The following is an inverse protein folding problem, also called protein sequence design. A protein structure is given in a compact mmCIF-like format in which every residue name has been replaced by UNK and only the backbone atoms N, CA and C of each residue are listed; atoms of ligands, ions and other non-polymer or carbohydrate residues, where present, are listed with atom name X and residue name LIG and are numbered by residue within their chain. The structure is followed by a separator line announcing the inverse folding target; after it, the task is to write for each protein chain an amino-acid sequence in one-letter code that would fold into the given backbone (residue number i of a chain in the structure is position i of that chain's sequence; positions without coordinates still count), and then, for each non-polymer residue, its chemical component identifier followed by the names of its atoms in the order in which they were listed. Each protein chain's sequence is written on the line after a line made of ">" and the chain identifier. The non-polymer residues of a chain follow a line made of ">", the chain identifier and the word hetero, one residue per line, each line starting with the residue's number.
data_IF_207935518827
#
_entry.id   IF_207935518827
#
_cell.length_a   1.000
_cell.length_b   1.000
_cell.length_c   1.000
_cell.angle_alpha   90.00
_cell.angle_beta   90.00
_cell.angle_gamma   90.00
#
_symmetry.space_group_name_H-M   'P 1'
#
loop_
_entity.id
_entity.type
_entity.pdbx_description
1 polymer ?
#
# COMPACT_ATOMS: atom_id res chain seq x y z
N UNK A 1 4.49 6.40 9.94
CA UNK A 1 2.91 7.17 10.32
C UNK A 1 1.97 6.18 9.26
N UNK A 2 1.26 5.18 9.31
CA UNK A 2 0.73 4.31 8.31
C UNK A 2 -0.56 4.98 8.31
N UNK A 3 -0.92 5.67 6.96
CA UNK A 3 -2.82 5.82 6.69
C UNK A 3 -3.79 4.65 6.08
N UNK A 4 -4.69 4.93 6.98
CA UNK A 4 -5.48 3.85 7.42
C UNK A 4 -6.52 3.43 6.10
N UNK A 5 -7.05 5.43 6.04
CA UNK A 5 -7.98 5.90 4.55
C UNK A 5 -7.12 6.00 3.36
N UNK A 6 -5.89 5.97 3.48
CA UNK A 6 -5.00 5.97 2.11
C UNK A 6 -4.56 5.18 1.80
N UNK A 7 -5.00 3.86 0.95
CA UNK A 7 -4.30 2.50 0.67
C UNK A 7 -3.52 2.47 -0.36
N UNK A 8 -2.22 2.20 -0.24
CA UNK A 8 -0.85 2.21 -1.26
C UNK A 8 -0.98 0.83 -2.11
N UNK A 9 -2.15 0.81 -3.00
CA UNK A 9 -1.85 -0.34 -3.78
C UNK A 9 -0.71 -1.01 -4.58
N UNK A 10 -0.12 -2.20 -4.51
CA UNK A 10 1.58 -2.67 -5.22
C UNK A 10 2.37 -1.69 -5.43
N UNK A 11 2.23 -0.39 -4.51
CA UNK A 11 2.95 0.20 -4.21
C UNK A 11 3.66 1.40 -5.18
N UNK A 12 2.01 1.74 -5.43
CA UNK A 12 2.51 3.29 -6.21
C UNK A 12 3.57 3.69 -5.71
N UNK A 13 3.42 4.26 -4.78
CA UNK A 13 4.74 5.37 -4.37
C UNK A 13 5.68 3.67 -3.19
N UNK A 14 6.91 3.78 -2.82
CA UNK A 14 7.30 3.02 -2.11
C UNK A 14 6.69 3.14 -0.36
N UNK A 15 6.21 2.12 0.20
CA UNK A 15 5.44 2.25 1.46
C UNK A 15 6.34 3.03 2.49
N UNK A 16 7.91 2.81 2.61
CA UNK A 16 8.41 3.78 3.53
C UNK A 16 8.25 5.12 3.53
N UNK A 17 7.95 5.22 2.10
CA UNK A 17 8.44 7.00 1.60
C UNK A 17 6.47 7.13 1.67
N UNK A 18 5.97 6.51 1.72
CA UNK A 18 4.37 7.12 1.92
C UNK A 18 3.92 7.01 3.80
N UNK A 19 4.72 6.10 4.39
CA UNK A 19 4.60 6.17 5.71
C UNK A 19 5.74 6.96 6.60
N UNK A 20 6.77 7.30 5.96
CA UNK A 20 8.11 7.87 7.01
C UNK A 20 8.30 9.22 6.66
N UNK A 21 8.10 9.24 5.18
CA UNK A 21 8.76 10.25 4.73
C UNK A 21 7.76 11.37 3.88
N UNK A 22 6.71 10.88 3.46
CA UNK A 22 5.69 11.79 2.94
C UNK A 22 5.37 13.22 3.12
N UNK A 23 4.83 12.94 4.54
CA UNK A 23 4.39 14.13 5.15
C UNK A 23 5.80 15.20 5.62
N UNK A 24 6.77 14.48 5.60
CA UNK A 24 8.50 15.13 6.28
C UNK A 24 9.10 16.03 5.31
N UNK A 25 8.93 15.29 3.75
CA UNK A 25 9.06 15.94 2.34
C UNK A 25 9.03 17.44 2.13
N UNK A 26 10.25 18.33 1.64
CA UNK A 26 10.02 19.49 1.51
C UNK A 26 8.86 19.98 0.30
N UNK A 27 8.77 19.07 -0.49
CA UNK A 27 7.38 19.33 -1.76
C UNK A 27 6.07 19.38 -1.02
N UNK A 28 6.01 18.21 0.04
CA UNK A 28 4.30 18.31 0.79
C UNK A 28 4.52 18.84 1.76
N UNK A 29 5.47 19.62 2.51
CA UNK A 29 5.67 20.86 3.24
C UNK A 29 5.17 22.39 2.61
N UNK A 30 5.67 22.38 1.44
CA UNK A 30 5.61 23.54 0.67
C UNK A 30 4.18 23.53 0.00
N UNK A 31 3.49 22.21 -0.57
CA UNK A 31 2.63 22.27 -0.78
C UNK A 31 1.53 22.89 0.04
N UNK A 32 1.56 22.20 1.40
CA UNK A 32 0.74 22.38 2.56
C UNK A 32 0.75 23.80 2.93
N UNK A 33 1.69 24.32 3.30
CA UNK A 33 2.34 25.69 3.34
C UNK A 33 1.45 26.95 2.22
N UNK A 34 1.77 26.22 1.10
CA UNK A 34 0.97 27.28 0.10
C UNK A 34 -0.66 27.54 0.34
N UNK A 35 -1.33 26.48 0.99
CA UNK A 35 -2.45 26.29 1.25
C UNK A 35 -2.94 27.15 2.14
N UNK A 36 -2.09 27.14 3.65
CA UNK A 36 -1.90 27.84 4.95
C UNK A 36 -1.90 29.55 4.60
N UNK A 37 -0.74 29.48 3.97
CA UNK A 37 -0.77 31.21 3.49
C UNK A 37 -1.67 31.92 2.55
N UNK A 38 -2.56 30.78 1.49
CA UNK A 38 -3.63 31.53 0.56
C UNK A 38 -4.73 31.47 1.62
N UNK A 39 -4.95 30.55 2.71
CA UNK A 39 -6.27 30.57 3.61
C UNK A 39 -5.76 31.66 4.85
N UNK A 40 -4.68 32.37 4.88
CA UNK A 40 -4.77 33.36 5.49
C UNK A 40 -4.38 34.74 5.06
N UNK A 41 -4.03 34.64 3.57
CA UNK A 41 -4.37 35.69 2.34
C UNK A 41 -5.70 36.21 2.22
N UNK A 42 -6.49 35.23 1.78
CA UNK A 42 -8.09 35.39 2.11
C UNK A 42 -9.01 36.41 3.49
N UNK A 43 -8.75 36.31 4.39
CA UNK A 43 -8.85 36.92 5.54
C UNK A 43 -9.30 38.21 5.43
N UNK A 44 -10.65 38.80 5.06
CA UNK A 44 -11.25 39.86 5.07
C UNK A 44 -10.83 40.90 6.44
N UNK A 45 -11.28 41.79 6.66
CA UNK A 45 -11.26 43.34 7.81
C UNK A 45 -12.16 42.39 8.92
N UNK A 46 -13.09 41.44 8.98
CA UNK A 46 -13.67 41.09 10.34
C UNK A 46 -12.98 39.92 10.25
N UNK A 47 -12.09 39.15 9.97
CA UNK A 47 -10.80 38.03 10.47
C UNK A 47 -11.32 36.95 9.87
N UNK A 48 -12.96 36.81 8.93
CA UNK A 48 -12.49 35.42 8.49
C UNK A 48 -12.23 35.20 7.10
N UNK A 49 -11.48 34.20 7.22
CA UNK A 49 -11.21 33.46 6.02
C UNK A 49 -12.23 33.74 4.87
N UNK A 50 -12.25 33.99 3.50
CA UNK A 50 -12.96 33.31 2.13
C UNK A 50 -12.44 31.64 2.04
N UNK A 51 -11.52 31.72 1.94
CA UNK A 51 -10.98 30.44 1.48
C UNK A 51 -10.27 29.66 2.48
N UNK A 52 -10.90 28.68 2.70
CA UNK A 52 -10.04 27.66 3.65
C UNK A 52 -9.65 26.47 3.19
N UNK A 53 -8.30 26.16 3.80
CA UNK A 53 -7.76 24.83 2.75
C UNK A 53 -8.74 23.60 2.91
N UNK A 54 -8.77 22.47 1.56
CA UNK A 54 -9.76 21.57 1.68
C UNK A 54 -9.63 20.69 2.53
N UNK A 55 -8.63 20.32 3.36
CA UNK A 55 -8.54 19.70 4.59
C UNK A 55 -9.52 19.84 6.05
N UNK A 56 -9.32 21.53 5.76
CA UNK A 56 -10.65 21.98 6.98
C UNK A 56 -11.61 22.02 6.71
N UNK A 57 -12.02 22.15 5.51
CA UNK A 57 -13.70 22.13 5.21
C UNK A 57 -13.66 20.50 5.05
N UNK A 58 -12.88 19.15 4.35
CA UNK A 58 -13.19 18.35 5.15
C UNK A 58 -13.59 18.21 6.18
N UNK A 59 -12.81 17.98 7.12
CA UNK A 59 -12.91 17.84 8.29
C UNK A 59 -14.01 18.45 9.05
N UNK A 60 -14.47 19.97 8.96
CA UNK A 60 -15.34 20.38 9.25
C UNK A 60 -17.09 19.82 8.81
N UNK A 61 -17.05 19.41 7.54
CA UNK A 61 -18.12 18.12 7.10
C UNK A 61 -18.35 16.78 7.11
N UNK A 62 -16.89 16.12 7.88
CA UNK A 62 -16.94 15.05 8.31
C UNK A 62 -17.94 13.56 8.32
N UNK A 63 -18.82 14.50 9.20
CA UNK A 63 -19.58 14.01 9.89
C UNK A 63 -21.10 14.35 8.82
N UNK A 64 -21.41 15.27 8.55
CA UNK A 64 -22.22 15.12 7.05
C UNK A 64 -22.22 14.58 6.12
N UNK A 65 -20.91 14.76 5.60
CA UNK A 65 -20.44 14.12 4.06
C UNK A 65 -20.70 12.17 4.31
N UNK A 66 -20.03 11.73 5.53
CA UNK A 66 -20.56 10.35 6.48
C UNK A 66 -22.09 9.69 6.49
N UNK A 67 -22.96 10.76 6.36
CA UNK A 67 -24.36 10.61 6.61
C UNK A 67 -25.27 10.65 5.10
N UNK A 68 -24.16 11.39 4.75
CA UNK A 68 -24.83 11.68 2.49
C UNK A 68 -24.28 10.47 2.34
N UNK A 69 -23.10 9.91 2.14
CA UNK A 69 -22.79 8.45 2.24
C UNK A 69 -23.58 7.06 2.56
N UNK A 70 -24.30 7.57 3.31
CA UNK A 70 -25.23 6.29 4.13
C UNK A 70 -26.88 6.91 3.56
N UNK A 71 -26.90 8.00 3.61
CA UNK A 71 -28.32 8.20 2.53
C UNK A 71 -28.61 7.71 1.16
N UNK A 72 -27.18 8.21 0.69
CA UNK A 72 -27.45 7.37 -0.88
C UNK A 72 -27.54 6.08 -1.15
N UNK A 73 -26.66 5.31 -0.40
CA UNK A 73 -26.66 3.97 -0.39
C UNK A 73 -28.21 3.64 -0.07
N UNK A 74 -29.04 3.98 0.68
CA UNK A 74 -30.46 3.73 1.05
C UNK A 74 -31.42 4.20 -0.26
N UNK A 75 -30.82 4.96 -0.96
CA UNK A 75 -31.66 5.66 -1.78
C UNK A 75 -32.34 4.46 -3.17
N UNK A 76 -33.73 4.22 -2.93
CA UNK A 76 -34.07 3.34 -3.54
C UNK A 76 -33.98 3.39 -5.11
N UNK A 77 -34.50 4.49 -5.55
CA UNK A 77 -34.64 5.15 -6.93
C UNK A 77 -33.21 4.86 -7.65
N UNK A 78 -32.75 4.21 -9.12
CA UNK A 78 -31.59 4.31 -9.40
C UNK A 78 -31.07 5.36 -9.53
N UNK A 79 -32.17 6.43 -10.69
CA UNK A 79 -31.89 7.75 -11.07
C UNK A 79 -31.68 8.30 -10.18
N UNK A 80 -32.73 8.29 -9.10
CA UNK A 80 -32.34 9.45 -8.08
C UNK A 80 -30.85 9.43 -7.95
N UNK A 81 -30.65 8.35 -7.17
CA UNK A 81 -29.42 7.83 -6.41
C UNK A 81 -28.34 8.42 -7.05
N UNK A 82 -28.02 7.79 -8.46
CA UNK A 82 -27.01 8.27 -9.80
C UNK A 82 -26.96 9.25 -9.53
N UNK A 83 -28.20 10.19 -10.01
CA UNK A 83 -27.58 11.61 -9.99
C UNK A 83 -27.13 11.77 -8.47
N UNK A 84 -27.62 12.31 -7.25
CA UNK A 84 -27.10 12.36 -5.78
C UNK A 84 -25.92 11.75 -5.92
N UNK A 85 -25.67 10.65 -6.15
CA UNK A 85 -23.86 10.32 -6.05
C UNK A 85 -23.11 11.07 -6.99
N UNK A 86 -23.58 11.12 -8.12
CA UNK A 86 -22.57 12.20 -9.09
C UNK A 86 -22.64 13.45 -8.85
N UNK A 87 -23.65 13.80 -7.81
CA UNK A 87 -23.42 15.38 -7.52
C UNK A 87 -22.84 15.61 -6.20
N UNK A 88 -22.71 14.38 -5.33
CA UNK A 88 -21.55 14.41 -4.27
C UNK A 88 -20.14 14.27 -4.63
N UNK A 89 -20.11 13.98 -5.35
CA UNK A 89 -18.76 13.67 -6.66
C UNK A 89 -17.71 14.67 -7.00
N UNK A 90 -18.99 15.78 -7.52
CA UNK A 90 -18.99 17.40 -8.02
C UNK A 90 -18.55 17.98 -7.30
N UNK A 91 -19.50 17.94 -5.82
CA UNK A 91 -19.25 18.66 -4.69
C UNK A 91 -17.76 18.11 -3.66
N UNK A 92 -17.54 17.35 -4.23
CA UNK A 92 -15.79 16.69 -3.77
C UNK A 92 -14.68 17.49 -4.86
N UNK A 93 -15.16 17.09 -5.87
CA UNK A 93 -13.81 17.66 -7.04
C UNK A 93 -13.81 19.20 -7.40
N UNK A 94 -14.65 19.82 -6.70
CA UNK A 94 -15.12 21.27 -6.57
C UNK A 94 -14.36 21.60 -5.01
N UNK A 95 -14.26 20.96 -4.01
CA UNK A 95 -13.54 21.41 -3.44
C UNK A 95 -11.86 21.02 -3.43
N UNK A 96 -11.54 20.20 -4.45
CA UNK A 96 -10.38 19.89 -4.73
C UNK A 96 -9.79 20.76 -5.77
N UNK A 97 -10.31 21.63 -6.16
CA UNK A 97 -10.32 22.57 -7.74
C UNK A 97 -10.22 22.07 -8.92
N UNK A 98 -10.65 20.67 -8.92
CA UNK A 98 -10.52 19.95 -9.91
C UNK A 98 -11.89 20.22 -10.57
N UNK A 99 -11.73 19.84 -12.16
CA UNK A 99 -12.37 19.61 -13.32
C UNK A 99 -13.92 18.88 -12.54
N UNK A 100 -14.93 19.90 -12.51
CA UNK A 100 -16.60 18.77 -12.46
C UNK A 100 -17.35 19.02 -13.33
N UNK A 101 -17.49 19.92 -14.14
CA UNK A 101 -18.57 20.60 -15.26
C UNK A 101 -18.56 19.86 -16.55
N UNK A 102 -17.77 18.68 -16.56
CA UNK A 102 -17.86 17.67 -18.34
C UNK A 102 -19.19 17.51 -18.21
N UNK A 103 -20.25 17.89 -18.83
CA UNK A 103 -21.83 17.12 -19.50
C UNK A 103 -21.04 16.11 -20.52
N UNK A 104 -20.41 16.21 -21.33
CA UNK A 104 -20.08 15.20 -22.48
C UNK A 104 -19.73 14.15 -22.12
N UNK A 105 -20.08 12.88 -22.76
CA UNK A 105 -19.75 11.20 -22.13
C UNK A 105 -18.64 11.40 -22.94
N UNK A 106 -17.17 11.07 -22.59
CA UNK A 106 -16.15 10.47 -23.17
C UNK A 106 -16.34 9.26 -24.35
N UNK A 107 -16.40 9.38 -25.35
CA UNK A 107 -16.08 8.31 -26.57
C UNK A 107 -15.08 7.77 -26.52
N UNK A 108 -15.13 6.24 -26.00
CA UNK A 108 -13.97 4.98 -26.50
C UNK A 108 -14.15 4.72 -28.14
N UNK A 109 -15.13 4.45 -28.35
CA UNK A 109 -15.57 4.04 -29.52
C UNK A 109 -16.54 4.56 -30.45
N UNK A 110 -16.72 4.67 -31.30
CA UNK A 110 -18.54 4.83 -32.32
C UNK A 110 -19.63 4.28 -31.12
N UNK A 111 -19.48 3.59 -30.09
CA UNK A 111 -20.57 2.82 -30.21
C UNK A 111 -20.18 2.89 -28.22
N UNK A 112 -19.29 3.09 -27.78
CA UNK A 112 -19.11 3.18 -26.34
C UNK A 112 -18.80 4.43 -25.87
N UNK A 113 -19.63 5.00 -24.62
CA UNK A 113 -19.77 6.24 -23.80
C UNK A 113 -19.03 6.04 -22.75
N UNK A 114 -18.53 6.65 -21.80
CA UNK A 114 -17.98 6.32 -20.27
C UNK A 114 -18.62 7.49 -19.40
N UNK A 115 -18.91 7.96 -18.66
CA UNK A 115 -19.31 8.89 -17.88
C UNK A 115 -18.37 9.65 -17.26
N UNK A 116 -17.69 10.50 -17.78
CA UNK A 116 -16.93 11.31 -17.78
C UNK A 116 -17.75 12.57 -16.70
N UNK A 117 -16.80 12.57 -15.72
CA UNK A 117 -17.09 14.15 -15.23
C UNK A 117 -16.68 15.49 -14.99
N UNK A 118 -15.13 15.08 -15.16
CA UNK A 118 -14.22 16.43 -15.35
C UNK A 118 -12.85 16.06 -16.29
N UNK A 119 -12.29 16.90 -16.84
CA UNK A 119 -11.31 16.61 -17.81
C UNK A 119 -10.32 18.01 -17.64
N UNK A 120 -9.03 17.36 -17.38
CA UNK A 120 -8.08 18.72 -17.59
C UNK A 120 -7.06 18.36 -18.60
N UNK A 121 -6.94 19.45 -19.78
CA UNK A 121 -6.00 19.42 -20.55
C UNK A 121 -4.97 19.64 -20.55
N UNK A 122 -3.96 19.22 -21.29
CA UNK A 122 -2.37 19.86 -21.15
C UNK A 122 -2.56 21.62 -22.56
N UNK A 123 -1.72 22.07 -22.30
CA UNK A 123 -1.26 23.91 -23.65
C UNK A 123 -1.89 23.05 -24.75
N UNK A 124 -1.11 21.62 -25.23
CA UNK A 124 -1.47 21.48 -26.74
C UNK A 124 -2.68 20.79 -26.88
N UNK A 125 -3.92 20.65 -25.56
CA UNK A 125 -5.18 20.30 -25.92
C UNK A 125 -5.63 18.70 -25.65
N UNK A 126 -4.31 17.70 -25.26
CA UNK A 126 -4.14 16.83 -24.91
C UNK A 126 -5.16 16.21 -23.67
N UNK A 127 -5.76 15.25 -23.19
CA UNK A 127 -5.95 14.70 -22.48
C UNK A 127 -4.74 14.25 -21.17
N UNK A 128 -5.05 15.22 -20.43
CA UNK A 128 -4.14 14.79 -19.48
C UNK A 128 -4.55 14.45 -17.41
N UNK A 129 -5.54 14.22 -17.37
CA UNK A 129 -6.52 13.82 -16.47
C UNK A 129 -8.13 14.07 -16.53
N UNK A 130 -8.74 12.87 -16.33
CA UNK A 130 -10.16 12.72 -16.73
C UNK A 130 -10.26 11.87 -15.39
N UNK A 131 -11.83 12.52 -14.93
CA UNK A 131 -12.42 12.13 -14.04
C UNK A 131 -13.67 11.39 -14.39
N UNK A 132 -13.54 10.00 -14.01
CA UNK A 132 -15.00 9.32 -14.56
C UNK A 132 -15.50 8.58 -12.66
N UNK A 133 -17.34 8.92 -13.46
CA UNK A 133 -18.06 8.18 -12.02
C UNK A 133 -17.91 6.70 -12.41
N UNK A 134 -18.19 6.16 -11.23
CA UNK A 134 -18.46 4.30 -10.69
C UNK A 134 -19.74 4.63 -10.00
N UNK A 135 -20.40 4.08 -10.43
CA UNK A 135 -21.45 3.25 -8.94
C UNK A 135 -21.76 1.61 -8.91
N UNK A 136 -22.09 1.70 -7.77
CA UNK A 136 -22.10 0.10 -7.26
C UNK A 136 -23.84 -0.45 -8.13
N UNK A 137 -24.42 0.94 -9.07
CA UNK A 137 -25.64 0.66 -9.71
C UNK A 137 -25.27 -0.24 -10.79
N UNK A 138 -23.99 -0.35 -10.69
CA UNK A 138 -23.27 -1.15 -11.92
C UNK A 138 -23.45 -2.23 -11.71
N UNK A 139 -23.15 -3.12 -10.81
CA UNK A 139 -23.23 -4.07 -10.39
C UNK A 139 -21.38 -4.64 -10.77
N UNK A 140 -21.07 -6.45 -10.37
CA UNK A 140 -20.27 -6.89 -10.85
C UNK A 140 -20.55 -7.68 -12.26
N UNK A 141 -19.00 -7.92 -12.87
CA UNK A 141 -19.44 -9.08 -14.13
C UNK A 141 -19.50 -9.76 -13.59
N UNK A 142 -20.11 -10.92 -14.11
CA UNK A 142 -21.38 -11.71 -14.35
C UNK A 142 -20.30 -12.88 -14.17
N UNK A 143 -19.86 -14.02 -13.52
CA UNK A 143 -19.15 -15.30 -13.20
C UNK A 143 -19.24 -16.23 -14.04
N UNK A 144 -20.63 -16.27 -15.03
CA UNK A 144 -20.57 -17.00 -16.22
C UNK A 144 -21.29 -16.32 -17.65
N UNK A 145 -20.53 -16.38 -18.36
CA UNK A 145 -21.30 -15.69 -19.46
C UNK A 145 -22.62 -16.26 -19.70
N UNK A 146 -23.86 -14.74 -20.14
CA UNK A 146 -24.47 -14.99 -20.18
C UNK A 146 -25.38 -15.17 -18.57
N UNK A 147 -25.40 -15.08 -17.64
CA UNK A 147 -25.95 -14.82 -16.60
C UNK A 147 -26.06 -13.25 -16.26
N UNK A 148 -26.74 -12.87 -15.60
CA UNK A 148 -27.22 -11.01 -15.48
C UNK A 148 -25.94 -10.69 -14.06
N UNK A 149 -25.36 -9.25 -14.37
CA UNK A 149 -24.80 -8.81 -13.27
C UNK A 149 -25.37 -8.96 -11.22
N UNK A 150 -24.50 -9.69 -11.49
CA UNK A 150 -24.59 -9.47 -9.64
C UNK A 150 -24.38 -8.30 -8.83
N UNK A 151 -25.11 -8.10 -7.64
CA UNK A 151 -25.20 -6.68 -6.82
C UNK A 151 -23.78 -6.16 -6.06
N UNK A 152 -24.09 -4.86 -6.12
CA UNK A 152 -22.64 -4.82 -5.89
C UNK A 152 -22.98 -3.70 -4.75
N UNK A 153 -21.98 -3.83 -3.50
CA UNK A 153 -21.73 -2.93 -2.56
C UNK A 153 -21.41 -1.45 -2.61
N UNK A 154 -21.67 -0.47 -1.82
CA UNK A 154 -20.85 0.31 -1.31
C UNK A 154 -19.55 0.45 -1.53
N UNK A 155 -18.81 -0.87 -0.58
CA UNK A 155 -17.79 -1.22 -0.18
C UNK A 155 -16.69 -2.03 -1.41
N UNK A 156 -17.60 -2.35 -2.66
CA UNK A 156 -17.56 -3.07 -3.87
C UNK A 156 -16.17 -2.17 -4.45
N UNK A 157 -15.08 -2.74 -4.73
CA UNK A 157 -13.40 -2.40 -5.15
C UNK A 157 -14.51 -1.16 -6.85
N UNK A 158 -14.21 -0.07 -6.99
CA UNK A 158 -14.49 0.77 -8.28
C UNK A 158 -14.34 -0.21 -9.41
N UNK A 159 -12.97 -0.44 -9.72
CA UNK A 159 -12.36 -1.52 -10.56
C UNK A 159 -13.46 -2.44 -11.28
N UNK A 160 -13.93 -3.12 -10.03
CA UNK A 160 -15.07 -4.58 -10.38
C UNK A 160 -16.29 -4.18 -10.85
N UNK A 161 -16.68 -2.90 -10.73
CA UNK A 161 -18.23 -2.44 -11.03
C UNK A 161 -17.92 -1.88 -12.50
N UNK A 162 -19.13 -2.60 -13.13
CA UNK A 162 -19.73 -2.17 -14.73
C UNK A 162 -20.18 -0.92 -14.43
N UNK A 163 -20.38 -0.14 -15.89
CA UNK A 163 -20.99 1.34 -15.66
C UNK A 163 -22.20 0.86 -16.22
N UNK A 164 -23.17 1.36 -14.75
CA UNK A 164 -24.49 1.39 -14.59
C UNK A 164 -25.39 1.73 -15.98
N UNK A 165 -26.70 1.13 -16.16
CA UNK A 165 -27.55 1.52 -16.92
C UNK A 165 -27.54 3.31 -17.10
N UNK A 166 -27.66 3.64 -16.35
CA UNK A 166 -28.41 4.79 -15.78
C UNK A 166 -27.58 6.34 -16.27
N UNK A 167 -26.11 5.58 -16.58
CA UNK A 167 -24.84 6.19 -17.01
C UNK A 167 -24.63 5.70 -18.83
N UNK A 168 -25.44 4.82 -18.89
CA UNK A 168 -24.73 4.25 -20.58
C UNK A 168 -25.51 5.17 -21.07
N UNK A 169 -25.40 6.17 -22.72
CA UNK A 169 -25.73 6.27 -23.27
C UNK A 169 -25.53 5.65 -24.82
N UNK A 170 -26.39 5.47 -25.26
CA UNK A 170 -26.21 4.44 -26.70
C UNK A 170 -26.51 5.13 -27.78
N UNK A 171 -25.90 5.55 -28.30
CA UNK A 171 -27.01 5.89 -29.99
C UNK A 171 -27.29 4.67 -30.46
N UNK A 172 -28.42 4.14 -30.49
CA UNK A 172 -29.12 2.90 -30.92
C UNK A 172 -28.49 1.43 -30.18
N UNK A 173 -28.67 0.44 -30.76
CA UNK A 173 -28.74 -1.24 -30.39
C UNK A 173 -27.33 -1.47 -30.15
N UNK A 174 -26.58 -1.94 -29.10
CA UNK A 174 -25.17 -2.30 -29.05
C UNK A 174 -24.63 -2.99 -30.65
N UNK A 175 -24.07 -2.50 -31.53
CA UNK A 175 -23.59 -3.45 -32.70
C UNK A 175 -21.94 -3.34 -32.24
N UNK A 176 -21.45 -4.41 -32.97
CA UNK A 176 -19.86 -4.61 -33.05
C UNK A 176 -19.27 -4.76 -31.96
N UNK A 177 -18.48 -3.59 -31.93
CA UNK A 177 -17.15 -3.38 -30.93
C UNK A 177 -17.72 -3.38 -29.36
N UNK A 178 -18.80 -2.42 -29.65
CA UNK A 178 -19.62 -2.21 -28.02
C UNK A 178 -19.98 -3.09 -27.77
N UNK A 179 -20.89 -4.14 -28.27
CA UNK A 179 -21.24 -5.20 -27.57
C UNK A 179 -19.99 -6.12 -26.41
N UNK A 180 -18.74 -6.04 -26.88
CA UNK A 180 -17.71 -6.95 -26.15
C UNK A 180 -17.72 -5.80 -24.58
N UNK A 181 -18.29 -4.60 -24.38
CA UNK A 181 -17.89 -3.78 -23.32
C UNK A 181 -19.09 -4.24 -22.14
N UNK A 182 -20.22 -4.25 -23.05
CA UNK A 182 -21.56 -4.40 -22.26
C UNK A 182 -21.78 -5.02 -20.88
N UNK A 183 -20.85 -6.09 -20.10
CA UNK A 183 -21.14 -5.93 -18.89
C UNK A 183 -19.56 -6.02 -18.67
N UNK A 184 -18.37 -5.10 -19.16
CA UNK A 184 -17.02 -5.46 -18.70
C UNK A 184 -17.19 -4.30 -17.47
N UNK A 185 -16.17 -4.47 -16.27
CA UNK A 185 -15.94 -3.77 -15.15
C UNK A 185 -15.03 -2.37 -15.26
N UNK A 186 -14.89 -1.64 -14.63
CA UNK A 186 -13.88 -0.25 -14.90
C UNK A 186 -12.26 -0.90 -15.30
N UNK A 187 -11.65 -2.11 -14.90
CA UNK A 187 -10.65 -2.44 -14.80
C UNK A 187 -10.12 -2.52 -15.92
N UNK A 188 -11.15 -3.50 -17.06
CA UNK A 188 -11.20 -3.67 -18.97
C UNK A 188 -11.08 -2.40 -19.37
N UNK A 189 -12.16 -1.49 -18.87
CA UNK A 189 -12.39 -0.15 -19.75
C UNK A 189 -11.15 0.60 -19.87
N UNK A 190 -10.75 1.13 -18.53
CA UNK A 190 -9.53 2.00 -18.68
C UNK A 190 -8.48 1.27 -19.00
N UNK A 191 -8.18 0.02 -19.34
CA UNK A 191 -6.99 -1.04 -20.34
C UNK A 191 -7.62 -0.54 -21.65
N UNK A 192 -8.77 -0.17 -21.95
CA UNK A 192 -9.06 0.47 -24.00
C UNK A 192 -8.98 1.57 -23.52
N UNK A 193 -9.25 2.64 -22.37
CA UNK A 193 -9.24 3.91 -21.98
C UNK A 193 -7.24 4.34 -22.97
N UNK A 194 -6.50 3.83 -21.81
CA UNK A 194 -5.04 4.00 -21.66
C UNK A 194 -4.53 3.40 -23.16
N UNK A 195 -5.34 2.58 -23.67
CA UNK A 195 -4.67 2.31 -25.58
C UNK A 195 -5.16 3.26 -26.55
N UNK A 196 -5.73 4.32 -26.38
CA UNK A 196 -6.17 5.16 -27.00
C UNK A 196 -5.35 6.11 -27.10
N UNK A 197 -5.17 6.23 -28.53
CA UNK A 197 -4.20 7.76 -29.48
C UNK A 197 -4.05 8.67 -28.50
N UNK A 198 -4.52 9.33 -27.48
CA UNK A 198 -5.34 10.28 -26.84
C UNK A 198 -5.61 9.91 -25.34
N UNK A 199 -5.07 9.08 -24.84
CA UNK A 199 -5.00 8.55 -23.96
C UNK A 199 -4.22 10.02 -22.53
N UNK A 200 -5.41 9.78 -21.58
CA UNK A 200 -5.03 10.50 -20.88
C UNK A 200 -3.71 10.46 -19.74
N UNK A 201 -2.75 11.25 -19.10
CA UNK A 201 -1.81 10.20 -18.02
C UNK A 201 -2.85 10.04 -16.44
N UNK A 202 -3.41 10.51 -16.34
CA UNK A 202 -4.17 10.55 -14.91
C UNK A 202 -5.31 9.64 -14.92
N UNK A 203 -6.09 9.37 -14.34
CA UNK A 203 -7.12 8.90 -13.74
C UNK A 203 -7.60 9.25 -12.78
N UNK A 204 -8.79 9.47 -12.08
CA UNK A 204 -9.93 9.62 -11.30
C UNK A 204 -10.64 8.69 -11.30
N UNK A 205 -10.94 7.53 -11.01
CA UNK A 205 -12.22 6.51 -11.15
C UNK A 205 -13.18 6.70 -9.72
N UNK A 206 -13.86 7.68 -9.57
CA UNK A 206 -14.66 8.01 -8.61
C UNK A 206 -15.98 7.39 -7.88
N UNK A 207 -15.92 6.85 -6.93
CA UNK A 207 -17.06 6.42 -6.51
C UNK A 207 -17.41 6.86 -5.13
N UNK A 208 -18.61 7.23 -4.59
CA UNK A 208 -19.11 8.31 -3.43
C UNK A 208 -18.55 8.13 -2.27
N UNK A 209 -18.11 6.95 -2.20
CA UNK A 209 -16.74 5.87 -1.00
C UNK A 209 -15.60 5.89 -1.42
N UNK A 210 -15.41 5.11 -2.19
CA UNK A 210 -13.40 5.30 -3.06
C UNK A 210 -13.44 6.24 -3.90
N UNK A 211 -12.03 6.85 -3.53
CA UNK A 211 -11.42 7.15 -4.89
C UNK A 211 -10.21 6.35 -5.48
N UNK A 212 -10.12 5.99 -6.63
CA UNK A 212 -8.64 5.32 -7.28
C UNK A 212 -7.97 6.90 -7.98
N UNK A 213 -6.75 6.78 -7.65
CA UNK A 213 -5.71 7.89 -8.19
C UNK A 213 -5.09 6.54 -9.08
N UNK A 214 -4.84 6.71 -10.81
CA UNK A 214 -4.58 5.78 -11.76
C UNK A 214 -3.34 6.53 -12.19
N UNK A 215 -2.39 6.07 -12.34
CA UNK A 215 -1.30 6.33 -13.53
C UNK A 215 -1.06 5.46 -14.44
N UNK A 216 -1.65 5.82 -15.51
CA UNK A 216 -1.10 5.38 -17.22
C UNK A 216 0.00 4.27 -17.14
N UNK A 217 0.98 4.84 -16.87
CA UNK A 217 2.55 4.27 -16.85
C UNK A 217 2.18 3.12 -15.72
N UNK A 218 1.81 3.11 -14.77
CA UNK A 218 2.02 2.26 -13.58
C UNK A 218 0.55 1.03 -13.37
N UNK A 219 -0.61 1.46 -14.49
CA UNK A 219 -1.75 0.86 -14.45
C UNK A 219 -1.74 -0.45 -14.87
N UNK A 220 -0.36 -1.23 -15.57
CA UNK A 220 -0.24 -2.24 -15.55
C UNK A 220 -0.19 -3.43 -14.85
N UNK A 221 0.88 -2.59 -13.74
CA UNK A 221 0.93 -3.45 -12.80
C UNK A 221 0.51 -3.13 -11.70
N UNK A 222 -0.92 -3.08 -11.85
CA UNK A 222 -2.47 -2.81 -10.69
C UNK A 222 -1.75 -1.75 -9.77
N UNK A 223 -0.65 -0.71 -9.76
CA UNK A 223 -0.17 0.35 -8.74
C UNK A 223 -1.14 1.51 -8.99
N UNK A 224 -1.92 2.06 -8.30
CA UNK A 224 -2.62 2.94 -7.69
C UNK A 224 -2.93 3.52 -6.19
N UNK A 225 -3.83 4.45 -6.03
CA UNK A 225 -3.80 5.10 -4.58
C UNK A 225 -5.52 4.79 -4.34
N UNK A 226 -5.74 4.21 -3.64
CA UNK A 226 -7.06 4.30 -3.16
C UNK A 226 -7.16 5.31 -2.00
N UNK A 227 -8.14 6.32 -1.83
CA UNK A 227 -9.09 7.10 -1.06
C UNK A 227 -10.31 6.25 -0.40
N UNK A 228 -10.32 5.90 0.70
CA UNK A 228 -11.55 5.25 1.68
C UNK A 228 -12.29 6.58 2.32
N UNK A 229 -13.60 7.07 1.67
CA UNK A 229 -13.99 8.89 2.12
C UNK A 229 -14.73 8.15 3.20
N UNK A 230 -15.07 7.06 3.72
CA UNK A 230 -15.81 6.66 4.65
C UNK A 230 -15.05 6.45 6.32
N UNK A 231 -13.76 6.10 6.03
CA UNK A 231 -12.84 6.06 6.54
C UNK A 231 -11.93 7.03 6.80
N UNK A 232 -12.01 8.09 5.63
CA UNK A 232 -11.10 9.49 6.28
C UNK A 232 -11.67 10.54 6.73
N UNK A 233 -13.58 10.18 6.53
CA UNK A 233 -14.16 11.08 7.37
C UNK A 233 -14.44 10.15 8.95
N UNK A 234 -14.69 9.26 9.09
CA UNK A 234 -15.16 8.85 10.44
C UNK A 234 -13.61 8.97 11.15
N UNK A 235 -12.36 8.79 10.65
CA UNK A 235 -11.29 9.39 11.62
C UNK A 235 -10.89 11.12 11.54
N UNK A 236 -10.92 11.60 10.39
CA UNK A 236 -10.68 12.88 10.01
C UNK A 236 -9.69 13.47 10.95
N UNK A 237 -8.43 12.90 10.54
CA UNK A 237 -7.18 12.58 11.22
C UNK A 237 -6.78 13.62 10.02
N UNK A 238 -6.15 14.73 10.72
CA UNK A 238 -5.59 16.06 9.76
C UNK A 238 -4.53 15.56 8.82
N UNK A 239 -3.50 14.59 9.30
CA UNK A 239 -3.08 14.18 9.06
C UNK A 239 -2.84 13.25 7.39
N UNK A 240 -4.19 12.47 7.22
CA UNK A 240 -4.57 12.00 6.20
C UNK A 240 -5.31 12.69 5.29
N UNK A 241 -5.77 13.54 5.86
CA UNK A 241 -6.72 14.82 5.03
C UNK A 241 -5.56 15.48 4.33
N UNK A 242 -4.87 16.06 5.08
CA UNK A 242 -3.66 16.94 4.06
C UNK A 242 -3.18 15.91 3.23
N UNK A 243 -3.01 14.93 3.10
CA UNK A 243 -2.14 14.21 2.67
C UNK A 243 -3.10 13.47 1.36
N UNK A 244 -4.51 13.48 1.80
CA UNK A 244 -5.31 13.15 0.23
C UNK A 244 -5.58 14.86 -0.43
N UNK A 245 -5.48 15.69 0.30
CA UNK A 245 -5.30 17.45 -0.23
C UNK A 245 -4.18 17.33 -1.55
N UNK A 246 -3.18 17.02 -0.64
CA UNK A 246 -1.97 17.04 -1.65
C UNK A 246 -1.81 16.05 -2.72
N UNK A 247 -2.45 15.26 -2.49
CA UNK A 247 -2.49 14.11 -3.79
C UNK A 247 -3.91 14.45 -4.87
N UNK A 248 -4.74 15.02 -4.80
CA UNK A 248 -5.50 15.00 -5.26
C UNK A 248 -6.32 16.42 -5.70
N UNK A 249 -5.46 17.48 -5.02
CA UNK A 249 -5.82 18.75 -5.76
C UNK A 249 -5.35 19.03 -7.52
N UNK A 250 -6.01 20.09 -7.83
CA UNK A 250 -5.58 20.43 -9.12
C UNK A 250 -4.51 20.99 -9.01
N UNK A 251 -3.77 21.44 -8.15
CA UNK A 251 -2.28 22.02 -7.61
C UNK A 251 -1.45 20.89 -8.50
N UNK A 252 -2.04 19.42 -8.04
CA UNK A 252 -0.82 18.18 -7.89
C UNK A 252 -0.57 17.62 -9.46
N UNK A 253 -2.03 18.12 -10.35
CA UNK A 253 -2.08 17.63 -11.52
C UNK A 253 -1.63 19.10 -12.43
N UNK A 254 -0.81 20.16 -11.97
CA UNK A 254 -0.76 21.17 -12.69
C UNK A 254 1.16 20.79 -13.10
N UNK A 255 1.30 20.89 -14.87
CA UNK A 255 2.44 20.47 -14.93
C UNK A 255 3.21 21.78 -14.84
N UNK A 256 4.76 22.04 -13.89
CA UNK A 256 5.53 23.25 -14.18
C UNK A 256 7.25 22.69 -14.03
N UNK A 257 7.63 23.15 -15.29
CA UNK A 257 8.74 22.45 -16.10
C UNK A 257 9.17 21.46 -16.64
N UNK A 258 7.79 20.65 -16.86
CA UNK A 258 7.56 19.54 -17.90
C UNK A 258 7.05 18.70 -17.10
N UNK A 259 6.94 18.28 -15.51
CA UNK A 259 6.35 17.12 -14.74
C UNK A 259 5.36 17.81 -13.60
N UNK A 260 4.44 17.38 -13.37
CA UNK A 260 3.58 17.50 -12.26
C UNK A 260 4.07 17.31 -10.94
N UNK A 261 3.37 17.68 -9.78
CA UNK A 261 3.60 17.13 -8.12
C UNK A 261 3.91 15.80 -7.96
N UNK A 262 2.81 15.00 -8.55
CA UNK A 262 2.96 14.10 -8.48
C UNK A 262 4.21 12.95 -8.92
N UNK A 263 4.74 13.28 -10.03
CA UNK A 263 5.59 12.81 -10.95
C UNK A 263 6.75 13.19 -10.50
N UNK A 264 7.12 13.92 -9.31
CA UNK A 264 8.13 15.02 -8.33
C UNK A 264 8.23 13.77 -7.40
N UNK A 265 6.80 13.78 -6.73
CA UNK A 265 6.67 12.76 -5.90
C UNK A 265 6.91 11.46 -5.73
N UNK A 266 6.87 10.80 -7.00
CA UNK A 266 7.21 9.61 -7.30
C UNK A 266 8.79 9.53 -7.71
N UNK A 267 9.15 10.66 -8.23
CA UNK A 267 10.57 10.69 -8.38
C UNK A 267 11.61 10.24 -6.40
N UNK A 268 11.24 11.45 -5.95
CA UNK A 268 11.34 11.20 -4.72
C UNK A 268 10.97 9.99 -3.72
N UNK A 269 10.07 9.50 -4.28
CA UNK A 269 10.31 7.98 -3.72
C UNK A 269 10.82 6.93 -3.98
N UNK A 270 11.57 7.10 -5.33
CA UNK A 270 12.43 6.32 -5.50
C UNK A 270 13.40 6.35 -5.57
N UNK A 271 13.95 7.60 -5.20
CA UNK A 271 15.34 8.16 -4.66
C UNK A 271 15.68 7.61 -2.97
N UNK A 272 14.52 7.66 -2.23
CA UNK A 272 13.99 7.12 -0.79
C UNK A 272 14.34 5.61 -0.86
N UNK A 273 13.64 5.24 -1.74
CA UNK A 273 14.01 3.43 -1.60
C UNK A 273 15.41 3.02 -2.02
N UNK A 274 15.89 3.92 -3.36
CA UNK A 274 16.98 3.19 -3.32
C UNK A 274 18.07 3.55 -2.27
N UNK A 275 18.23 4.98 -1.62
CA UNK A 275 18.53 5.51 -0.10
C UNK A 275 18.54 4.12 0.42
N UNK A 276 17.12 3.49 0.91
CA UNK A 276 17.33 2.68 1.83
C UNK A 276 18.00 0.74 1.66
N UNK A 277 17.57 0.65 0.27
CA UNK A 277 18.51 0.08 -0.35
C UNK A 277 19.70 -0.03 -0.16
N UNK A 278 20.12 1.10 -0.14
CA UNK A 278 21.87 1.06 -0.29
C UNK A 278 22.25 1.37 1.54
N UNK A 279 21.67 1.78 1.91
CA UNK A 279 22.17 1.51 3.71
C UNK A 279 21.61 0.36 4.17
N UNK A 280 20.87 -0.74 3.49
CA UNK A 280 20.41 -2.01 4.16
C UNK A 280 21.63 -2.58 3.35
N UNK A 281 22.03 -2.63 2.13
CA UNK A 281 23.59 -3.42 1.48
C UNK A 281 24.66 -2.89 2.46
N UNK A 282 25.02 -1.96 3.48
CA UNK A 282 26.24 -1.34 3.91
C UNK A 282 25.84 -2.35 5.29
N UNK A 283 24.71 -2.23 5.99
CA UNK A 283 24.78 -2.66 7.10
C UNK A 283 24.65 -4.06 7.53
N UNK A 284 24.34 -4.94 6.08
CA UNK A 284 24.40 -5.93 6.01
C UNK A 284 25.58 -6.45 6.10
N UNK A 285 26.61 -5.51 4.98
CA UNK A 285 27.76 -6.17 5.07
C UNK A 285 28.73 -6.19 6.09
N UNK A 286 28.23 -5.18 6.87
CA UNK A 286 28.65 -4.40 8.24
C UNK A 286 28.46 -5.97 9.38
N UNK A 287 27.02 -6.33 9.18
CA UNK A 287 26.69 -7.79 9.88
C UNK A 287 27.58 -9.07 9.68
N UNK A 288 28.10 -9.11 8.67
CA UNK A 288 28.46 -10.04 8.05
C UNK A 288 29.92 -10.37 8.43
N UNK A 289 30.57 -9.37 8.32
CA UNK A 289 31.68 -8.57 8.65
C UNK A 289 31.99 -8.84 9.86
N UNK A 290 31.02 -8.78 11.02
CA UNK A 290 31.11 -8.91 12.54
C UNK A 290 30.82 -10.30 13.05
N UNK A 291 29.58 -10.82 12.36
CA UNK A 291 29.48 -12.64 12.30
C UNK A 291 30.66 -13.51 11.99
N UNK A 292 31.16 -12.87 10.99
CA UNK A 292 32.39 -13.81 11.07
C UNK A 292 33.65 -13.69 11.19
N UNK A 293 33.79 -12.76 11.87
CA UNK A 293 35.07 -12.38 12.71
C UNK A 293 35.01 -12.86 14.19
N UNK A 294 33.77 -13.11 14.70
CA UNK A 294 33.67 -13.13 15.51
C UNK A 294 33.46 -15.01 15.54
N UNK A 295 33.06 -15.61 14.46
CA UNK A 295 32.82 -17.10 14.42
C UNK A 295 34.43 -17.38 13.88
N UNK A 296 35.14 -16.70 13.28
CA UNK A 296 36.47 -17.34 13.02
C UNK A 296 37.17 -17.08 14.39
N UNK A 297 37.23 -16.13 15.47
CA UNK A 297 37.92 -15.83 16.80
C UNK A 297 37.48 -17.56 17.30
N UNK A 298 36.05 -18.05 17.84
CA UNK A 298 35.92 -18.82 18.22
C UNK A 298 36.66 -19.80 18.02
N UNK A 299 36.04 -20.01 16.35
CA UNK A 299 36.76 -21.55 16.21
C UNK A 299 38.47 -21.55 15.91
N UNK A 300 39.02 -20.37 15.93
CA UNK A 300 40.16 -19.74 16.44
C UNK A 300 40.72 -20.72 18.00
N UNK A 301 40.02 -19.94 18.75
CA UNK A 301 39.93 -20.56 20.21
C UNK A 301 39.76 -21.75 19.98
N UNK A 302 38.76 -22.59 19.77
CA UNK A 302 38.68 -24.42 19.62
C UNK A 302 39.81 -25.32 19.35
N UNK A 303 39.80 -24.55 18.33
CA UNK A 303 41.38 -24.65 17.30
C UNK A 303 42.78 -25.32 18.11
N UNK A 304 43.16 -23.72 18.87
CA UNK A 304 44.24 -23.64 20.11
C UNK A 304 43.76 -24.83 21.08
N UNK A 305 42.72 -25.04 21.06
CA UNK A 305 42.43 -25.89 22.62
C UNK A 305 42.85 -27.21 22.55
N UNK A 306 42.13 -27.97 20.79
CA UNK A 306 42.49 -28.85 20.58
C UNK A 306 43.39 -29.58 20.09
N UNK A 307 44.76 -28.12 20.04
CA UNK A 307 45.36 -28.26 18.83
C UNK A 307 45.59 -28.88 17.47
N UNK A 308 44.73 -28.12 16.99
CA UNK A 308 44.27 -28.33 15.75
C UNK A 308 45.04 -27.88 14.82
N UNK A 309 44.86 -27.61 13.56
CA UNK A 309 45.34 -26.14 12.81
C UNK A 309 43.84 -25.61 12.26
N UNK A 310 43.99 -24.32 12.28
CA UNK A 310 42.24 -23.88 12.40
C UNK A 310 41.94 -24.07 10.53
N UNK A 311 42.78 -23.50 9.90
CA UNK A 311 42.71 -22.64 8.19
C UNK A 311 43.49 -23.94 7.62
N UNK A 312 44.31 -25.31 8.10
CA UNK A 312 45.54 -25.41 7.03
C UNK A 312 45.26 -27.24 7.94
N UNK A 313 44.59 -27.66 6.81
CA UNK A 313 44.17 -29.25 6.71
C UNK A 313 43.22 -30.26 6.20
N UNK A 314 42.84 -31.25 5.86
CA UNK A 314 42.28 -31.68 5.16
C UNK A 314 40.63 -31.62 5.51
N UNK A 315 40.40 -31.14 7.11
CA UNK A 315 39.26 -30.57 7.30
C UNK A 315 39.02 -29.48 7.90
N UNK A 316 40.13 -28.19 7.61
CA UNK A 316 40.11 -27.40 7.65
C UNK A 316 39.08 -26.40 6.88
N UNK A 317 37.93 -25.63 8.11
CA UNK A 317 36.69 -24.31 7.16
C UNK A 317 37.67 -23.80 6.58
N UNK A 318 37.58 -23.60 5.46
CA UNK A 318 38.05 -21.87 4.31
C UNK A 318 37.13 -21.10 4.76
N UNK A 319 37.63 -19.83 4.10
CA UNK A 319 37.01 -18.69 4.17
C UNK A 319 35.97 -18.70 3.67
N UNK A 320 36.02 -18.81 2.29
CA UNK A 320 34.52 -19.33 1.95
C UNK A 320 33.58 -19.91 2.28
N UNK A 321 33.78 -21.04 2.61
CA UNK A 321 32.76 -21.52 3.67
C UNK A 321 32.42 -20.84 4.70
N UNK A 322 33.11 -20.25 5.46
CA UNK A 322 32.35 -19.53 6.38
C UNK A 322 31.63 -18.49 5.97
N UNK A 323 32.66 -17.64 5.14
CA UNK A 323 31.44 -16.36 4.07
C UNK A 323 29.84 -17.31 3.77
N UNK A 324 29.90 -18.56 3.24
CA UNK A 324 28.54 -18.89 2.49
C UNK A 324 27.82 -18.73 3.80
N UNK A 325 28.35 -19.39 5.18
CA UNK A 325 27.54 -20.13 6.12
C UNK A 325 26.75 -18.36 6.98
N UNK A 326 28.39 -17.63 6.96
CA UNK A 326 27.48 -16.10 7.38
C UNK A 326 25.97 -15.80 6.68
N UNK A 327 26.74 -15.86 5.18
CA UNK A 327 25.50 -15.14 4.14
C UNK A 327 24.39 -15.79 4.39
N UNK A 328 24.24 -17.43 4.98
CA UNK A 328 22.60 -18.21 4.98
C UNK A 328 22.52 -17.60 6.02
N UNK A 329 23.05 -17.64 7.14
CA UNK A 329 22.22 -17.15 8.31
C UNK A 329 21.76 -15.55 8.24
N UNK A 330 22.43 -14.63 7.70
CA UNK A 330 22.16 -12.97 7.41
C UNK A 330 20.21 -13.28 6.80
N UNK A 331 20.49 -14.27 5.93
CA UNK A 331 19.45 -14.35 4.64
C UNK A 331 18.33 -15.03 5.45
N UNK A 332 18.27 -16.44 6.42
CA UNK A 332 17.33 -16.54 7.39
C UNK A 332 16.54 -14.97 8.14
N UNK A 333 17.53 -14.67 8.96
CA UNK A 333 17.02 -13.71 9.68
C UNK A 333 16.54 -12.26 8.52
N UNK A 334 16.75 -12.10 7.34
CA UNK A 334 16.27 -11.31 6.85
C UNK A 334 14.50 -11.56 6.43
N UNK A 335 15.04 -13.16 6.04
CA UNK A 335 13.28 -13.67 5.62
C UNK A 335 12.66 -13.54 6.67
N UNK A 336 12.93 -14.15 8.68
CA UNK A 336 11.80 -13.74 9.42
C UNK A 336 11.67 -12.42 9.56
N UNK A 337 12.40 -11.40 9.09
CA UNK A 337 12.33 -9.78 9.58
C UNK A 337 11.12 -9.74 8.64
N UNK A 338 11.23 -10.19 7.09
CA UNK A 338 9.94 -9.70 6.19
C UNK A 338 9.00 -10.65 6.51
N UNK A 339 8.93 -11.65 6.81
CA UNK A 339 7.41 -12.23 7.40
C UNK A 339 6.68 -11.88 8.27
N UNK A 340 7.63 -11.14 9.43
CA UNK A 340 7.21 -11.00 10.75
C UNK A 340 6.59 -9.51 9.94
N UNK A 341 7.03 -8.67 9.66
CA UNK A 341 6.85 -7.19 9.08
C UNK A 341 5.85 -7.38 7.84
N UNK A 342 5.12 -8.46 8.11
CA UNK A 342 4.00 -8.78 6.97
C UNK A 342 2.66 -9.84 7.24
N UNK A 343 1.89 -9.10 8.24
CA UNK A 343 1.03 -9.91 8.77
C UNK A 343 -0.40 -10.18 7.36
N UNK A 344 -0.48 -9.43 6.73
CA UNK A 344 -1.08 -10.11 5.67
C UNK A 344 -0.54 -11.44 4.76
N UNK A 345 0.56 -11.70 4.86
CA UNK A 345 0.58 -13.27 4.68
C UNK A 345 0.35 -13.86 5.43
N UNK A 346 -0.31 -13.32 6.68
CA UNK A 346 -1.15 -14.47 7.52
C UNK A 346 -0.16 -16.09 7.65
N UNK A 347 1.54 -15.53 7.45
CA UNK A 347 2.45 -16.92 7.60
C UNK A 347 2.78 -16.99 9.07
N UNK A 348 2.98 -16.21 9.71
CA UNK A 348 3.40 -16.32 11.48
C UNK A 348 1.92 -15.27 11.80
N UNK A 349 1.92 -16.03 12.97
CA UNK A 349 0.28 -15.35 13.97
C UNK A 349 1.18 -14.16 14.60
N UNK A 350 1.18 -13.29 14.15
CA UNK A 350 1.67 -12.35 14.76
C UNK A 350 0.67 -10.89 14.75
N UNK A 351 -0.35 -10.94 14.31
CA UNK A 351 -1.58 -10.82 14.71
C UNK A 351 -3.08 -11.04 15.39
N UNK A 352 -2.44 -12.61 15.68
CA UNK A 352 -3.31 -13.27 16.90
C UNK A 352 -3.87 -12.83 18.16
N UNK A 353 -4.75 -13.10 18.37
CA UNK A 353 -5.47 -13.08 19.94
C UNK A 353 -4.55 -13.50 21.33
N UNK A 354 -3.82 -14.69 20.88
CA UNK A 354 -2.92 -15.21 21.53
C UNK A 354 -1.49 -14.40 21.28
N UNK A 355 -0.86 -13.79 21.71
CA UNK A 355 0.45 -12.93 21.71
C UNK A 355 1.78 -14.14 22.17
N UNK A 356 1.64 -15.22 21.90
CA UNK A 356 2.39 -16.26 22.07
C UNK A 356 3.57 -16.75 21.40
N UNK A 357 3.21 -16.69 19.99
CA UNK A 357 4.29 -15.81 18.90
C UNK A 357 4.96 -14.69 19.16
N UNK A 358 4.22 -13.40 19.36
CA UNK A 358 4.80 -12.33 18.95
C UNK A 358 5.85 -11.89 20.58
N UNK A 359 5.50 -12.27 21.72
CA UNK A 359 5.96 -12.30 22.82
C UNK A 359 7.31 -13.64 23.50
N UNK A 360 6.62 -14.13 22.63
CA UNK A 360 7.30 -15.39 23.25
C UNK A 360 9.00 -16.13 22.11
N UNK A 361 8.88 -15.81 20.65
CA UNK A 361 9.32 -16.20 19.85
C UNK A 361 9.69 -14.85 18.73
N UNK A 362 8.70 -13.77 18.86
CA UNK A 362 9.36 -13.33 17.68
C UNK A 362 10.75 -12.70 17.41
N UNK A 363 11.12 -12.36 16.34
CA UNK A 363 12.23 -11.38 16.32
C UNK A 363 12.31 -10.08 17.11
N UNK A 364 11.13 -9.68 16.99
CA UNK A 364 10.84 -8.21 17.37
C UNK A 364 10.85 -8.73 19.22
N UNK A 365 10.35 -9.13 19.68
CA UNK A 365 10.77 -9.90 21.44
C UNK A 365 12.53 -9.87 21.51
N UNK A 366 12.81 -10.02 20.73
CA UNK A 366 14.25 -10.16 20.95
C UNK A 366 15.05 -9.22 20.41
N UNK A 367 14.60 -8.30 20.13
CA UNK A 367 15.03 -6.61 19.71
C UNK A 367 15.30 -6.19 20.97
N UNK A 368 14.41 -6.13 21.72
CA UNK A 368 14.90 -5.44 23.10
C UNK A 368 15.74 -6.02 23.92
N UNK A 369 16.33 -7.20 23.35
CA UNK A 369 17.11 -7.42 24.39
C UNK A 369 18.75 -6.71 24.46
N UNK A 370 18.91 -6.08 22.74
CA UNK A 370 19.95 -5.38 22.03
C UNK A 370 20.04 -4.37 23.17
N UNK A 371 19.06 -3.74 24.19
CA UNK A 371 18.74 -2.16 25.41
C UNK A 371 19.70 -3.19 26.46
N UNK A 372 19.64 -4.12 26.68
CA UNK A 372 20.46 -4.68 27.98
C UNK A 372 22.05 -5.09 27.97
N UNK A 373 22.50 -3.41 28.57
CA UNK A 373 23.87 -4.01 28.74
C UNK A 373 24.61 -5.38 29.25
N UNK A 374 25.15 -6.18 28.43
CA UNK A 374 26.21 -7.23 28.83
C UNK A 374 27.64 -7.15 29.86
N UNK A 375 26.93 -6.89 31.03
CA UNK A 375 28.11 -6.52 31.60
C UNK A 375 29.21 -7.51 32.14
N UNK A 376 28.96 -8.72 32.35
CA UNK A 376 29.72 -9.75 32.95
C UNK A 376 30.11 -10.61 31.77
N UNK A 377 31.06 -11.75 31.89
CA UNK A 377 31.53 -12.54 31.09
C UNK A 377 30.65 -13.30 31.19
N UNK A 378 29.52 -13.71 32.21
CA UNK A 378 28.84 -14.74 31.78
C UNK A 378 27.37 -14.32 30.57
N UNK A 379 26.86 -12.97 30.97
CA UNK A 379 25.84 -12.79 30.15
C UNK A 379 26.56 -12.69 28.25
N UNK A 380 28.06 -12.22 28.05
CA UNK A 380 28.38 -12.41 26.83
C UNK A 380 28.80 -13.71 26.69
N UNK A 381 28.94 -14.70 27.29
CA UNK A 381 29.11 -16.25 27.30
C UNK A 381 27.74 -16.53 26.69
N UNK A 382 26.66 -16.40 27.05
CA UNK A 382 25.19 -16.93 27.18
C UNK A 382 24.87 -17.59 25.55
N UNK A 383 24.41 -18.55 25.83
CA UNK A 383 23.66 -19.18 24.27
C UNK A 383 21.83 -18.30 24.37
N UNK A 384 21.63 -18.00 24.97
CA UNK A 384 20.03 -17.55 25.02
C UNK A 384 19.40 -17.02 23.27
N UNK A 385 20.39 -15.48 22.97
CA UNK A 385 19.56 -15.52 21.64
C UNK A 385 20.23 -16.56 20.79
N UNK A 386 20.90 -17.46 20.78
CA UNK A 386 21.34 -18.31 19.81
C UNK A 386 20.50 -19.46 19.53
N UNK A 387 19.72 -19.94 21.11
CA UNK A 387 19.34 -21.15 21.25
C UNK A 387 17.50 -20.79 20.53
N UNK A 388 17.16 -19.33 20.47
CA UNK A 388 15.89 -18.90 19.95
C UNK A 388 15.71 -18.54 19.32
N UNK A 389 16.66 -18.04 18.34
CA UNK A 389 16.83 -18.23 17.15
C UNK A 389 17.05 -19.21 16.55
N UNK A 390 17.86 -20.27 16.57
CA UNK A 390 17.80 -21.46 16.47
C UNK A 390 16.45 -22.09 16.29
N UNK A 391 16.01 -22.14 17.80
CA UNK A 391 14.11 -23.09 17.73
C UNK A 391 13.83 -21.82 16.51
N UNK A 392 13.45 -21.00 16.11
CA UNK A 392 12.83 -20.57 15.13
C UNK A 392 13.05 -20.71 13.27
N UNK A 393 14.47 -20.97 13.64
CA UNK A 393 14.87 -21.62 12.10
C UNK A 393 14.21 -22.97 11.63
N UNK A 394 14.20 -23.61 13.36
CA UNK A 394 13.51 -25.25 13.18
C UNK A 394 12.16 -24.95 13.32
N UNK A 395 11.14 -24.05 13.43
CA UNK A 395 9.92 -23.69 12.93
C UNK A 395 9.77 -23.45 11.70
N UNK A 396 10.70 -22.65 11.42
CA UNK A 396 10.37 -22.67 9.38
C UNK A 396 10.78 -23.81 8.84
N UNK A 397 11.77 -24.82 9.23
CA UNK A 397 12.07 -25.65 8.29
C UNK A 397 11.20 -27.02 8.60
N UNK A 398 10.60 -26.92 9.75
CA UNK A 398 10.16 -28.64 9.78
C UNK A 398 8.88 -28.22 10.48
N UNK A 399 8.18 -26.95 10.86
CA UNK A 399 7.23 -26.49 11.15
C UNK A 399 6.91 -27.41 13.10
N UNK A 400 5.88 -26.46 13.61
CA UNK A 400 5.57 -26.22 15.27
C UNK A 400 5.16 -27.96 15.56
N UNK A 401 4.60 -28.69 14.91
CA UNK A 401 3.92 -29.93 14.89
C UNK A 401 5.19 -30.94 15.25
N UNK A 402 6.25 -30.65 14.62
CA UNK A 402 7.65 -31.19 14.60
C UNK A 402 8.41 -31.23 15.77
N UNK A 403 9.04 -30.00 16.63
CA UNK A 403 9.26 -29.50 17.75
C UNK A 403 8.80 -29.91 18.94
N UNK A 404 7.16 -30.44 19.11
CA UNK A 404 6.39 -30.62 19.84
C UNK A 404 6.81 -32.24 20.35
N UNK A 405 6.98 -33.17 19.18
CA UNK A 405 7.14 -34.39 19.43
C UNK A 405 8.06 -35.08 20.75
N UNK A 406 9.36 -34.18 20.30
CA UNK A 406 10.95 -34.63 20.83
C UNK A 406 10.66 -34.45 21.86
N UNK A 407 10.57 -33.14 22.91
CA UNK A 407 10.72 -32.85 24.17
C UNK A 407 9.39 -32.97 25.31
N UNK A 408 7.96 -33.52 24.79
CA UNK A 408 6.79 -33.42 25.52
C UNK A 408 6.05 -35.14 25.70
N UNK A 409 6.70 -36.16 26.15
CA UNK A 409 6.74 -37.59 26.19
C UNK A 409 5.12 -37.39 27.56
N UNK A 410 5.33 -36.53 28.59
CA UNK A 410 4.74 -36.41 29.67
C UNK A 410 3.96 -35.54 30.07
N UNK A 411 3.57 -34.46 29.25
CA UNK A 411 2.48 -33.61 29.83
C UNK A 411 1.10 -33.48 28.61
N UNK A 412 -0.32 -33.77 28.93
CA UNK A 412 -1.30 -34.04 28.07
C UNK A 412 -1.60 -32.88 28.32
N UNK A 413 -1.17 -31.51 27.86
CA UNK A 413 -1.34 -30.27 27.65
C UNK A 413 -0.83 -29.46 27.08
N UNK A 414 -0.55 -29.72 25.65
CA UNK A 414 -0.10 -28.39 24.62
C UNK A 414 -0.69 -29.21 23.44
N UNK A 415 -1.63 -28.42 23.15
CA UNK A 415 -2.23 -28.06 21.95
C UNK A 415 -1.16 -26.91 21.59
N UNK A 416 -0.62 -27.14 20.82
CA UNK A 416 0.34 -25.90 20.22
C UNK A 416 -0.40 -24.34 19.96
N UNK A 417 -0.03 -23.68 20.78
CA UNK A 417 -0.34 -22.45 21.14
C UNK A 417 -0.20 -21.37 19.75
N UNK A 418 0.31 -21.73 18.87
CA UNK A 418 0.06 -21.94 17.51
C UNK A 418 0.83 -22.29 16.43
N UNK A 419 0.99 -22.13 14.93
CA UNK A 419 0.90 -23.40 13.91
C UNK A 419 1.58 -22.42 12.87
N UNK A 420 2.84 -22.95 12.40
CA UNK A 420 3.91 -22.59 11.52
C UNK A 420 3.95 -23.83 10.47
N UNK A 421 3.32 -23.58 8.99
CA UNK A 421 3.64 -24.66 7.98
C UNK A 421 5.22 -24.77 7.72
N UNK A 422 5.74 -25.83 7.62
CA UNK A 422 7.50 -25.97 7.32
C UNK A 422 7.59 -25.45 5.96
N UNK A 423 8.37 -24.91 5.96
CA UNK A 423 9.48 -23.93 4.34
C UNK A 423 9.87 -25.36 3.62
N UNK A 424 9.02 -25.31 2.53
CA UNK A 424 10.22 -26.67 1.72
C UNK A 424 11.66 -26.02 0.57
N UNK A 425 12.18 -24.91 1.67
CA UNK A 425 13.44 -24.41 1.07
C UNK A 425 15.02 -25.01 1.17
N UNK A 426 15.71 -24.98 0.61
CA UNK A 426 17.57 -24.75 0.99
C UNK A 426 17.74 -23.50 1.88
N UNK A 427 16.89 -23.14 2.37
CA UNK A 427 17.62 -22.07 2.90
C UNK A 427 17.27 -22.36 4.78
N UNK A 428 16.58 -22.79 4.97
CA UNK A 428 16.07 -23.40 6.32
C UNK A 428 16.63 -24.86 6.45
#
# INVERSE_FOLDING_TARGET
>A
MSFVGIVNEQEFYSQHFLDEVFMTSDAVKAAVKAYEDRETESKGDDGKAVYRAPWRVLASKARESRLMLQSLAETADPEERYRAEREFIRGMLRLFDLPADCTDPYFVTDSLELPLIGEKRTADGKPYLQVFAATALGGVEPGKKGEAREDAGTDTDPLQLCVANEQRRFTGALTGEGKHFEHRNWQTLLEVVFEQTRAPRWVILATPSQWLLIDRVKFAQRRLLRFNWDTLFERHEESELKAATVLLTNDSFTVKDGECALESLDEDSHKHAYGVSQDLKYALRECIELLGNEAARQLQEIARKEKKGFLTGKDGLTAKELSDECLRWMYRLLFLFFVESRPDLKYVPIDAEDETYLKGYSLEGLRDLELIPLTTKQEREGSYLHESIDRLFRFFSQGTKADLTDELVDSQASASAFEIEPLQSTLF
#
